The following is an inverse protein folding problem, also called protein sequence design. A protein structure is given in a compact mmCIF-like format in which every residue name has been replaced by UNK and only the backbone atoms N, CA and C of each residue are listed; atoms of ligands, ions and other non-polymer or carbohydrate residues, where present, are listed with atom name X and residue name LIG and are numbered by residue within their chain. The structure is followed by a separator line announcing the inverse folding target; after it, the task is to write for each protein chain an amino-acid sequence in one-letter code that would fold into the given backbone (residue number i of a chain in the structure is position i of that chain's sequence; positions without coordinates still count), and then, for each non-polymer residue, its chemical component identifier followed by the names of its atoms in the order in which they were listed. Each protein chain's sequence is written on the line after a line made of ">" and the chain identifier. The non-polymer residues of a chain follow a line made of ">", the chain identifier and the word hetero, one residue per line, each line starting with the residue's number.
data_IF_381458729628
#
_entry.id   IF_381458729628
#
_cell.length_a   1.000
_cell.length_b   1.000
_cell.length_c   1.000
_cell.angle_alpha   90.00
_cell.angle_beta   90.00
_cell.angle_gamma   90.00
#
_symmetry.space_group_name_H-M   'P 1'
#
loop_
_entity.id
_entity.type
_entity.pdbx_description
1 polymer ?
#
# COMPACT_ATOMS: atom_id res chain seq x y z
N UNK A 1 -7.72 28.96 -5.41
CA UNK A 1 -7.36 27.26 -5.61
C UNK A 1 -6.04 26.21 -4.87
N UNK A 2 -5.25 27.32 -4.29
CA UNK A 2 -3.67 26.17 -3.91
C UNK A 2 -4.40 26.45 -2.28
N UNK A 3 -5.11 27.36 -1.44
CA UNK A 3 -5.66 27.02 -0.31
C UNK A 3 -6.71 25.92 -0.57
N UNK A 4 -7.65 25.07 -1.19
CA UNK A 4 -8.34 24.42 -0.98
C UNK A 4 -7.77 23.01 -1.33
N UNK A 5 -6.65 23.30 -2.15
CA UNK A 5 -5.97 21.86 -2.43
C UNK A 5 -5.23 21.14 -1.01
N UNK A 6 -4.03 22.55 -0.13
CA UNK A 6 -3.67 22.51 1.34
C UNK A 6 -5.00 21.88 1.58
N UNK A 7 -5.91 22.48 2.05
CA UNK A 7 -7.45 21.89 2.88
C UNK A 7 -6.84 20.46 2.53
N UNK A 8 -7.02 20.08 1.54
CA UNK A 8 -8.08 18.27 1.41
C UNK A 8 -6.74 17.76 1.46
N UNK A 9 -5.19 17.90 1.44
CA UNK A 9 -3.85 17.06 1.47
C UNK A 9 -3.90 17.44 3.07
N UNK A 10 -3.74 18.43 3.76
CA UNK A 10 -3.88 18.14 5.09
C UNK A 10 -5.05 17.33 6.07
N UNK A 11 -6.31 17.12 5.32
CA UNK A 11 -7.08 16.44 5.72
C UNK A 11 -7.01 14.86 5.33
N UNK A 12 -6.57 14.84 4.19
CA UNK A 12 -6.14 13.48 3.63
C UNK A 12 -5.18 12.89 4.56
N UNK A 13 -3.67 13.76 4.87
CA UNK A 13 -2.80 13.82 6.16
C UNK A 13 -3.63 13.23 7.47
N UNK A 14 -4.41 13.45 7.99
CA UNK A 14 -5.09 13.71 9.39
C UNK A 14 -5.87 12.16 9.00
N UNK A 15 -6.96 12.29 8.16
CA UNK A 15 -7.54 11.07 8.11
C UNK A 15 -6.69 9.69 7.91
N UNK A 16 -5.46 9.78 7.02
CA UNK A 16 -4.98 8.56 6.64
C UNK A 16 -3.87 8.13 8.10
N UNK A 17 -3.54 9.25 8.98
CA UNK A 17 -2.72 9.18 10.01
C UNK A 17 -3.62 8.52 11.53
N UNK A 18 -4.91 9.20 11.52
CA UNK A 18 -5.82 8.44 12.63
C UNK A 18 -6.32 7.15 12.29
N UNK A 19 -6.58 6.76 10.88
CA UNK A 19 -6.74 5.21 10.39
C UNK A 19 -5.28 4.16 10.54
N UNK A 20 -3.93 4.41 10.41
CA UNK A 20 -3.11 3.76 11.12
C UNK A 20 -3.28 4.25 12.21
N UNK A 21 -3.32 4.67 13.20
CA UNK A 21 -3.22 4.74 14.77
C UNK A 21 -4.22 3.83 15.05
N UNK A 22 -5.49 3.63 14.45
CA UNK A 22 -6.38 2.84 14.73
C UNK A 22 -6.06 1.72 14.49
N UNK A 23 -5.31 1.05 13.48
CA UNK A 23 -4.73 0.16 12.87
C UNK A 23 -3.58 -0.65 13.11
N UNK A 24 -2.76 0.13 13.97
CA UNK A 24 -1.25 0.20 14.53
C UNK A 24 -1.04 -1.38 15.33
N UNK A 25 -2.04 -1.23 16.53
CA UNK A 25 -1.85 -2.62 17.05
C UNK A 25 -2.36 -4.14 15.61
N UNK A 26 -2.83 -4.16 15.41
CA UNK A 26 -2.68 -5.04 14.62
C UNK A 26 -2.17 -4.65 13.30
N UNK A 27 -1.31 -4.03 12.49
CA UNK A 27 0.06 -3.66 11.89
C UNK A 27 0.80 -4.47 12.41
N UNK A 28 1.35 -4.52 14.14
CA UNK A 28 2.21 -4.84 14.53
C UNK A 28 1.62 -5.86 14.59
N UNK A 29 0.65 -6.85 14.99
CA UNK A 29 0.28 -8.36 15.30
C UNK A 29 1.02 -9.24 14.30
N UNK A 30 0.36 -8.68 13.28
CA UNK A 30 0.72 -8.97 11.61
C UNK A 30 2.24 -9.12 11.75
N UNK A 31 2.88 -7.97 11.75
CA UNK A 31 4.05 -8.40 10.95
C UNK A 31 5.25 -8.82 12.21
N UNK A 32 4.61 -9.12 13.37
CA UNK A 32 5.44 -10.13 14.13
C UNK A 32 4.92 -11.71 13.75
N UNK A 33 3.91 -11.51 13.61
CA UNK A 33 3.87 -13.30 12.81
C UNK A 33 4.55 -13.55 11.53
N UNK A 34 4.06 -12.43 10.77
CA UNK A 34 4.95 -12.58 9.24
C UNK A 34 6.39 -12.66 9.66
N UNK A 35 7.30 -12.43 10.54
CA UNK A 35 8.80 -12.53 10.60
C UNK A 35 8.77 -13.15 11.56
N UNK A 36 8.51 -13.79 12.93
CA UNK A 36 8.28 -14.89 13.48
C UNK A 36 8.19 -16.48 12.94
N UNK A 37 6.95 -16.28 12.30
CA UNK A 37 6.31 -17.36 11.83
C UNK A 37 5.22 -17.57 13.02
N UNK A 38 4.54 -18.60 12.87
CA UNK A 38 3.67 -19.94 13.63
C UNK A 38 5.08 -20.55 13.94
N UNK A 39 5.08 -20.55 15.46
CA UNK A 39 6.13 -21.80 15.97
C UNK A 39 5.91 -23.05 15.89
N UNK A 40 7.01 -23.65 15.36
CA UNK A 40 6.92 -25.04 15.13
C UNK A 40 5.58 -25.82 15.96
N UNK A 41 5.55 -25.55 16.75
CA UNK A 41 4.22 -25.98 17.82
C UNK A 41 2.89 -25.73 17.66
N UNK A 42 2.68 -24.73 16.50
CA UNK A 42 1.54 -24.12 16.53
C UNK A 42 0.89 -23.66 17.18
N UNK A 43 1.09 -23.64 18.57
CA UNK A 43 0.59 -22.75 19.58
C UNK A 43 0.49 -20.70 20.17
N UNK A 44 1.01 -20.03 18.89
CA UNK A 44 1.12 -19.15 19.24
C UNK A 44 -0.49 -18.36 18.53
N UNK A 45 -1.11 -18.18 20.00
CA UNK A 45 -2.59 -18.03 19.59
C UNK A 45 -2.55 -16.71 19.67
N UNK A 46 -3.21 -15.66 19.18
CA UNK A 46 -3.38 -14.24 19.11
C UNK A 46 -3.12 -13.61 20.58
N UNK A 47 -4.10 -13.95 21.42
CA UNK A 47 -4.07 -13.75 22.79
C UNK A 47 -2.51 -13.79 23.46
N UNK A 48 -2.33 -15.33 23.20
CA UNK A 48 -0.42 -15.33 23.76
C UNK A 48 0.27 -14.02 23.62
N UNK A 49 0.39 -14.01 21.43
CA UNK A 49 1.25 -13.29 21.35
C UNK A 49 0.82 -11.68 21.72
N UNK A 50 -0.14 -11.90 21.62
CA UNK A 50 -0.94 -10.19 22.46
C UNK A 50 -0.33 -9.96 23.72
N UNK A 51 -0.32 -10.94 24.64
CA UNK A 51 -0.24 -10.90 26.13
C UNK A 51 1.16 -10.53 26.12
N UNK A 52 2.37 -11.54 25.44
CA UNK A 52 3.89 -11.33 25.69
C UNK A 52 3.71 -9.97 25.31
N UNK A 53 3.62 -9.21 24.49
CA UNK A 53 3.70 -7.63 23.63
C UNK A 53 3.62 -6.89 25.00
N UNK A 54 2.56 -7.00 25.44
CA UNK A 54 2.11 -6.25 26.78
C UNK A 54 2.72 -6.16 28.19
N UNK A 55 2.83 -7.02 27.71
CA UNK A 55 3.94 -7.58 29.31
C UNK A 55 5.58 -6.96 28.91
N UNK A 56 5.65 -6.97 27.78
CA UNK A 56 7.50 -6.79 27.61
C UNK A 56 7.89 -5.18 27.43
N UNK A 57 6.30 -4.36 27.10
CA UNK A 57 6.43 -3.06 26.87
C UNK A 57 5.48 -2.32 27.11
N UNK A 58 4.56 -2.95 27.93
CA UNK A 58 3.12 -2.36 28.30
C UNK A 58 2.07 -2.09 26.95
N UNK A 59 1.22 -1.18 26.99
CA UNK A 59 0.12 -1.28 26.22
C UNK A 59 0.75 0.01 25.38
N UNK A 60 1.23 0.52 25.14
CA UNK A 60 1.88 1.75 24.42
C UNK A 60 2.79 1.03 23.05
N UNK A 61 3.66 -0.49 23.89
CA UNK A 61 4.38 -1.20 22.75
C UNK A 61 3.74 -1.31 21.48
N UNK A 62 2.23 -1.37 21.39
CA UNK A 62 1.80 -1.98 20.29
C UNK A 62 1.51 -0.47 18.92
N UNK A 63 2.14 0.90 19.66
CA UNK A 63 1.90 1.61 18.57
C UNK A 63 3.75 1.55 17.87
N UNK A 64 4.79 0.96 18.73
CA UNK A 64 5.73 0.54 18.05
C UNK A 64 5.73 0.39 16.28
N UNK A 65 6.73 1.56 15.99
CA UNK A 65 6.34 1.36 14.24
C UNK A 65 5.65 2.44 13.72
N UNK A 66 4.31 2.89 14.45
CA UNK A 66 3.27 3.75 14.00
C UNK A 66 3.81 4.58 13.23
N UNK A 67 4.83 5.48 14.02
CA UNK A 67 5.25 6.95 13.44
C UNK A 67 5.68 6.91 11.82
N UNK A 68 6.25 5.46 11.47
CA UNK A 68 7.22 5.22 10.63
C UNK A 68 6.14 4.76 9.40
N UNK A 69 5.07 4.45 9.63
CA UNK A 69 3.69 4.33 9.09
C UNK A 69 3.28 5.28 8.58
N UNK A 70 2.68 6.34 8.88
CA UNK A 70 2.57 7.62 8.74
C UNK A 70 3.35 8.27 7.95
N UNK A 71 4.36 8.24 8.51
CA UNK A 71 5.48 8.90 7.73
C UNK A 71 5.87 8.70 6.08
N UNK A 72 5.47 7.37 5.52
CA UNK A 72 6.43 6.85 4.65
C UNK A 72 5.33 6.69 3.68
N UNK A 73 3.97 6.70 4.40
CA UNK A 73 2.34 6.84 2.99
C UNK A 73 2.78 7.73 2.36
N UNK A 74 3.30 9.14 2.77
CA UNK A 74 2.98 10.06 1.60
C UNK A 74 4.26 10.12 0.55
N UNK A 75 5.67 9.74 0.80
CA UNK A 75 6.65 9.57 -0.29
C UNK A 75 6.22 8.28 -1.03
N UNK A 76 5.84 7.63 -0.50
CA UNK A 76 5.03 5.95 -1.09
C UNK A 76 4.43 6.14 -2.42
N UNK A 77 3.50 7.01 -2.40
CA UNK A 77 2.25 7.55 -3.01
C UNK A 77 2.35 8.71 -3.93
N UNK A 78 3.46 9.72 -3.42
CA UNK A 78 4.20 10.74 -4.77
C UNK A 78 5.38 9.89 -5.28
N UNK A 79 6.26 9.09 -5.36
CA UNK A 79 6.89 8.80 -5.84
C UNK A 79 6.45 7.75 -6.98
N UNK A 80 5.17 6.81 -6.34
CA UNK A 80 4.59 5.99 -7.71
C UNK A 80 4.01 6.78 -8.38
N UNK A 81 3.20 7.90 -7.90
CA UNK A 81 2.32 8.86 -9.10
C UNK A 81 3.30 9.49 -10.12
N UNK A 82 4.69 10.45 -9.66
CA UNK A 82 5.65 10.50 -10.53
C UNK A 82 6.17 9.55 -11.37
N UNK A 83 6.82 8.81 -11.15
CA UNK A 83 7.24 7.36 -11.91
C UNK A 83 6.46 6.91 -12.57
N UNK A 84 5.04 6.63 -12.49
CA UNK A 84 3.85 6.46 -13.45
C UNK A 84 3.88 7.10 -14.51
N UNK A 85 3.47 8.80 -14.16
CA UNK A 85 3.57 9.78 -15.03
C UNK A 85 4.86 10.06 -15.75
N UNK A 86 5.71 8.97 -15.53
CA UNK A 86 7.32 9.79 -16.39
C UNK A 86 7.66 8.67 -17.13
N UNK A 87 7.01 7.11 -17.20
CA UNK A 87 6.94 6.14 -17.74
C UNK A 87 5.62 6.23 -18.72
N UNK A 88 4.71 6.89 -18.35
CA UNK A 88 3.20 7.54 -19.57
C UNK A 88 3.94 8.30 -20.63
N UNK A 89 4.90 9.23 -20.00
CA UNK A 89 5.17 10.31 -20.87
C UNK A 89 6.15 9.40 -21.91
N UNK A 90 6.88 8.44 -21.39
CA UNK A 90 8.04 7.88 -22.37
C UNK A 90 7.43 6.96 -23.24
N UNK A 91 5.98 6.37 -22.91
CA UNK A 91 5.50 5.30 -23.91
C UNK A 91 4.52 6.33 -24.75
N UNK A 92 3.74 7.47 -24.06
CA UNK A 92 3.22 8.50 -24.82
C UNK A 92 4.13 9.41 -25.94
N UNK A 93 5.17 9.70 -25.58
CA UNK A 93 5.97 10.01 -26.70
C UNK A 93 5.85 9.68 -28.05
N UNK A 94 5.48 8.58 -28.14
CA UNK A 94 5.62 7.95 -29.27
C UNK A 94 3.99 7.93 -29.85
N UNK A 95 2.54 8.12 -29.57
CA UNK A 95 1.69 8.39 -30.16
C UNK A 95 0.76 8.86 -29.27
N UNK A 96 0.37 9.83 -30.33
CA UNK A 96 -1.25 10.63 -30.43
C UNK A 96 -2.94 9.60 -29.82
N UNK A 97 -2.79 7.94 -29.40
CA UNK A 97 -3.34 7.20 -29.51
C UNK A 97 -4.08 7.12 -27.97
N UNK A 98 -5.02 6.88 -27.56
CA UNK A 98 -5.17 6.01 -26.10
C UNK A 98 -4.50 4.56 -25.39
N UNK A 99 -3.94 5.12 -24.45
CA UNK A 99 -2.35 4.26 -23.80
C UNK A 99 -3.72 2.94 -24.01
N UNK A 100 -2.94 1.28 -24.35
CA UNK A 100 -3.85 -0.04 -24.09
C UNK A 100 -3.57 -0.09 -22.34
N UNK A 101 -4.51 -1.04 -22.42
CA UNK A 101 -4.43 -1.39 -21.17
C UNK A 101 -2.96 -2.28 -20.37
N UNK A 102 -2.92 -2.99 -21.53
CA UNK A 102 -1.30 -3.94 -21.32
C UNK A 102 -0.17 -2.63 -20.75
N UNK A 103 -0.10 -1.33 -22.18
CA UNK A 103 0.74 -0.39 -21.65
C UNK A 103 0.72 0.59 -20.58
N UNK A 104 -0.49 0.68 -20.01
CA UNK A 104 -0.79 1.41 -18.78
C UNK A 104 -0.42 0.07 -17.44
N UNK A 105 -0.56 -1.25 -17.41
CA UNK A 105 0.21 -2.02 -16.90
C UNK A 105 1.58 -2.27 -16.37
N UNK A 106 2.21 -1.96 -18.10
CA UNK A 106 3.42 -2.33 -17.66
C UNK A 106 4.33 -1.20 -17.44
N UNK A 107 3.54 0.08 -17.32
CA UNK A 107 4.15 1.74 -16.96
C UNK A 107 3.61 1.21 -15.29
N UNK A 108 2.30 0.95 -14.59
CA UNK A 108 2.24 0.76 -13.55
C UNK A 108 3.23 -0.40 -12.89
N UNK A 109 3.07 -1.22 -13.43
CA UNK A 109 4.73 -2.11 -12.63
C UNK A 109 5.87 -1.79 -12.67
N UNK A 110 6.49 -0.79 -13.92
CA UNK A 110 7.43 -0.11 -13.79
C UNK A 110 7.66 0.88 -12.75
N UNK A 111 6.67 1.64 -12.50
CA UNK A 111 6.63 2.92 -11.43
C UNK A 111 6.67 2.20 -9.98
N UNK A 112 5.89 1.28 -10.25
CA UNK A 112 5.83 0.25 -9.13
C UNK A 112 6.88 -0.45 -8.26
N UNK A 113 7.60 -0.46 -9.44
CA UNK A 113 8.88 -1.31 -9.23
C UNK A 113 9.97 0.31 -8.66
N UNK A 114 10.33 1.51 -9.28
CA UNK A 114 10.89 2.12 -8.68
C UNK A 114 10.80 2.77 -7.74
N UNK A 115 9.21 3.43 -7.16
CA UNK A 115 9.06 3.35 -6.19
C UNK A 115 9.35 2.28 -5.37
N UNK A 116 9.28 0.92 -4.96
CA UNK A 116 9.62 0.40 -4.16
C UNK A 116 10.71 0.35 -3.93
N UNK A 117 11.87 0.45 -5.04
CA UNK A 117 13.13 0.24 -4.83
C UNK A 117 13.79 1.81 -3.91
N UNK A 118 12.93 3.07 -4.33
CA UNK A 118 13.83 4.24 -3.38
C UNK A 118 12.50 3.86 -2.42
N UNK A 119 11.55 3.24 -1.66
CA UNK A 119 11.51 3.51 -0.43
C UNK A 119 11.57 2.47 0.48
N UNK A 120 12.65 1.68 -0.48
CA UNK A 120 12.84 -0.12 0.20
C UNK A 120 13.65 0.22 1.73
N UNK A 121 14.36 1.14 1.95
CA UNK A 121 15.73 1.41 3.30
C UNK A 121 14.40 1.81 3.99
N UNK A 122 13.33 2.85 4.28
CA UNK A 122 12.39 2.76 4.78
C UNK A 122 11.15 1.98 4.84
N UNK A 123 10.75 1.04 4.30
CA UNK A 123 10.35 -0.39 4.76
C UNK A 123 11.40 -1.08 5.38
N UNK A 124 12.34 -0.97 5.51
CA UNK A 124 13.45 -2.54 6.12
C UNK A 124 13.52 -1.49 8.08
N UNK A 125 13.85 -0.50 8.23
CA UNK A 125 13.61 0.49 8.94
C UNK A 125 12.44 0.36 9.84
N UNK A 126 11.14 0.26 8.91
CA UNK A 126 10.45 0.31 9.54
C UNK A 126 9.48 -1.25 10.52
N UNK A 127 10.11 -2.35 9.45
CA UNK A 127 10.51 -3.80 9.87
C UNK A 127 10.86 -3.59 11.51
N UNK A 128 12.24 -3.46 11.03
CA UNK A 128 13.09 -3.76 12.24
C UNK A 128 12.18 -3.22 13.94
N UNK A 129 11.67 -1.42 13.53
CA UNK A 129 11.21 -0.84 14.48
C UNK A 129 10.21 -1.37 15.11
N UNK A 130 9.22 -2.10 14.19
CA UNK A 130 7.90 -2.61 14.71
C UNK A 130 8.33 -3.87 15.55
N UNK A 131 9.44 -4.46 15.12
CA UNK A 131 9.77 -5.87 15.57
C UNK A 131 10.57 -5.69 16.93
N UNK A 132 10.97 -4.33 17.15
CA UNK A 132 12.55 -4.73 18.16
C UNK A 132 11.87 -4.69 19.78
N UNK A 133 12.35 -5.51 20.53
CA UNK A 133 12.00 -5.37 21.68
C UNK A 133 12.76 -4.37 22.74
N UNK A 134 11.76 -4.11 23.81
CA UNK A 134 12.05 -2.97 24.68
C UNK A 134 13.61 -2.45 25.18
N UNK A 135 13.81 -1.32 25.20
CA UNK A 135 15.59 -0.78 25.23
C UNK A 135 16.06 -1.18 23.75
N UNK A 136 15.96 -2.09 22.76
CA UNK A 136 16.74 -2.39 21.86
C UNK A 136 16.96 -1.18 20.88
N UNK A 137 16.38 -0.06 20.51
CA UNK A 137 16.67 1.33 19.91
C UNK A 137 16.10 2.34 21.19
N UNK A 138 16.73 3.30 21.18
CA UNK A 138 16.15 4.31 21.31
C UNK A 138 15.39 5.67 20.27
N UNK A 139 15.73 5.41 19.44
CA UNK A 139 15.12 6.65 18.36
C UNK A 139 15.19 5.88 17.00
N UNK A 140 14.44 6.22 16.19
CA UNK A 140 14.72 6.20 14.57
C UNK A 140 16.36 6.07 14.17
N UNK A 141 16.81 7.14 14.35
CA UNK A 141 18.29 7.41 14.14
C UNK A 141 19.02 6.51 14.80
N UNK A 142 18.98 5.86 16.33
CA UNK A 142 19.51 4.96 16.33
C UNK A 142 19.74 3.74 16.07
N UNK A 143 18.53 3.47 15.32
CA UNK A 143 18.51 2.43 14.57
C UNK A 143 18.98 2.21 13.47
N UNK A 144 18.97 3.28 12.43
CA UNK A 144 19.74 3.41 11.26
C UNK A 144 20.91 3.21 11.59
N UNK A 145 21.67 3.82 12.64
CA UNK A 145 23.01 3.89 12.75
C UNK A 145 23.45 2.34 13.31
N UNK A 146 23.00 1.60 13.91
CA UNK A 146 22.97 0.79 14.30
C UNK A 146 22.72 -0.75 13.93
N UNK A 147 22.01 -0.41 12.66
CA UNK A 147 22.05 -1.38 10.96
C UNK A 147 23.06 -0.72 10.28
N UNK A 148 23.48 -0.11 10.03
CA UNK A 148 24.53 0.66 9.23
C UNK A 148 25.83 0.37 9.42
N UNK A 149 26.37 0.18 11.41
CA UNK A 149 27.38 -0.35 11.49
C UNK A 149 27.50 -2.11 11.81
N UNK A 150 26.67 -2.29 12.41
CA UNK A 150 26.32 -4.40 12.65
C UNK A 150 26.28 -4.48 11.09
N UNK A 151 25.46 -4.44 9.83
CA UNK A 151 25.38 -5.08 8.99
C UNK A 151 25.35 -4.47 7.27
N UNK A 152 25.86 -3.01 7.38
CA UNK A 152 26.40 -2.21 6.20
C UNK A 152 25.07 -1.96 5.90
N UNK A 153 25.44 -1.01 4.35
CA UNK A 153 24.10 -0.89 3.65
C UNK A 153 23.64 -1.82 2.90
N UNK A 154 24.11 -3.21 2.48
CA UNK A 154 23.25 -3.89 2.21
C UNK A 154 22.21 -4.18 2.85
N UNK A 155 21.97 -3.81 4.12
CA UNK A 155 21.23 -4.85 5.23
C UNK A 155 19.56 -3.58 4.73
N UNK A 156 20.12 -2.45 4.30
CA UNK A 156 18.62 -2.09 4.36
C UNK A 156 17.85 -2.26 2.76
N UNK A 157 19.06 -2.87 1.68
CA UNK A 157 17.98 -3.88 0.20
C UNK A 157 17.73 -5.22 0.78
N UNK A 158 18.17 -6.26 1.51
CA UNK A 158 17.84 -7.07 1.50
C UNK A 158 16.46 -7.63 1.78
N UNK A 159 16.31 -7.87 0.71
CA UNK A 159 14.84 -8.30 0.19
C UNK A 159 14.04 -7.51 -0.82
N UNK A 160 14.87 -7.13 -1.48
CA UNK A 160 14.38 -5.95 -2.84
C UNK A 160 14.54 -7.23 -3.69
N UNK A 161 14.56 -7.97 -4.18
CA UNK A 161 14.50 -9.05 -5.00
C UNK A 161 13.17 -9.84 -5.06
N UNK A 162 12.59 -9.93 -3.71
CA UNK A 162 11.04 -11.06 -3.48
C UNK A 162 10.07 -9.40 -3.65
N UNK A 163 10.05 -8.42 -3.22
CA UNK A 163 9.32 -7.68 -3.24
C UNK A 163 9.35 -6.91 -4.85
N UNK A 164 10.42 -6.92 -5.25
CA UNK A 164 9.76 -6.76 -6.80
C UNK A 164 9.33 -7.91 -7.70
N UNK A 165 9.80 -9.59 -7.50
CA UNK A 165 8.92 -9.93 -8.00
C UNK A 165 7.07 -10.46 -7.51
N UNK A 166 7.18 -9.56 -6.30
CA UNK A 166 5.74 -9.83 -6.46
C UNK A 166 5.08 -8.65 -6.87
N UNK A 167 5.37 -7.72 -7.88
CA UNK A 167 5.05 -6.73 -8.26
C UNK A 167 3.87 -7.09 -9.79
N UNK A 168 4.77 -7.76 -10.21
CA UNK A 168 4.41 -8.18 -11.39
C UNK A 168 2.87 -8.92 -11.10
N UNK A 169 2.57 -9.87 -9.92
CA UNK A 169 1.33 -10.60 -10.04
C UNK A 169 0.35 -9.77 -9.51
N UNK A 170 0.99 -8.68 -8.48
CA UNK A 170 0.07 -7.71 -8.46
C UNK A 170 -0.66 -6.69 -9.26
N UNK A 171 0.05 -6.47 -10.23
CA UNK A 171 -0.42 -5.38 -11.36
C UNK A 171 -1.39 -6.11 -11.72
N UNK A 172 -1.18 -7.88 -12.37
CA UNK A 172 -1.42 -8.54 -13.14
C UNK A 172 -3.29 -8.88 -12.40
N UNK A 173 -3.42 -8.83 -11.30
CA UNK A 173 -4.89 -9.05 -10.46
C UNK A 173 -4.91 -7.87 -10.76
N UNK A 174 -4.65 -6.65 -10.37
CA UNK A 174 -5.04 -5.07 -10.48
C UNK A 174 -5.89 -5.06 -11.89
N UNK A 175 -5.05 -5.45 -12.85
CA UNK A 175 -5.61 -5.42 -14.10
C UNK A 175 -6.64 -6.66 -14.73
N UNK A 176 -6.80 -7.96 -14.37
CA UNK A 176 -7.62 -8.55 -14.51
C UNK A 176 -8.94 -7.62 -13.51
N UNK A 177 -9.04 -7.82 -12.32
CA UNK A 177 -9.79 -6.72 -11.86
C UNK A 177 -10.34 -5.41 -12.58
N UNK A 178 -9.76 -4.64 -12.89
CA UNK A 178 -9.75 -3.91 -13.23
C UNK A 178 -10.48 -4.00 -14.89
N UNK A 179 -10.05 -5.24 -16.01
CA UNK A 179 -10.79 -5.58 -16.67
C UNK A 179 -12.50 -6.04 -16.86
N UNK A 180 -12.80 -7.15 -15.67
CA UNK A 180 -14.06 -7.53 -15.29
C UNK A 180 -15.00 -6.48 -14.68
N UNK A 181 -14.34 -5.71 -13.77
CA UNK A 181 -15.56 -4.44 -13.78
C UNK A 181 -15.52 -3.64 -13.99
N UNK A 182 -14.72 -2.74 -15.32
CA UNK A 182 -14.72 -2.43 -16.22
C UNK A 182 -16.32 -3.23 -17.29
N UNK A 183 -16.10 -4.08 -17.86
CA UNK A 183 -16.71 -5.04 -18.76
C UNK A 183 -18.11 -4.86 -18.12
N UNK A 184 -18.58 -5.30 -16.48
CA UNK A 184 -19.23 -5.48 -15.64
C UNK A 184 -20.51 -3.93 -15.74
N UNK A 185 -19.64 -3.18 -15.57
CA UNK A 185 -20.16 -1.65 -15.78
C UNK A 185 -20.67 -1.42 -17.07
N UNK A 186 -20.13 -1.46 -18.01
CA UNK A 186 -20.25 -1.75 -19.43
C UNK A 186 -21.74 -2.01 -19.88
N UNK A 187 -21.56 -3.41 -19.46
CA UNK A 187 -22.80 -4.48 -19.84
C UNK A 187 -23.99 -3.93 -19.23
N UNK A 188 -23.69 -3.30 -17.93
CA UNK A 188 -25.06 -2.50 -17.11
C UNK A 188 -25.13 -1.09 -17.69
N UNK A 189 -24.21 -0.37 -18.12
CA UNK A 189 -24.80 1.08 -19.06
C UNK A 189 -25.60 0.68 -20.04
N UNK A 190 -24.63 -0.24 -20.79
CA UNK A 190 -25.50 -1.15 -22.33
C UNK A 190 -27.24 -1.64 -21.83
N UNK A 191 -27.31 -2.19 -20.90
CA UNK A 191 -28.54 -2.71 -20.21
C UNK A 191 -29.73 -1.44 -20.39
N UNK A 192 -29.20 -0.45 -19.63
CA UNK A 192 -29.74 0.78 -19.24
C UNK A 192 -29.79 1.57 -20.07
N UNK A 193 -29.21 1.53 -20.79
CA UNK A 193 -29.00 2.43 -22.63
C UNK A 193 -29.84 1.54 -24.15
N UNK A 194 -30.10 0.36 -23.59
CA UNK A 194 -31.25 0.30 -24.59
C UNK A 194 -32.38 0.88 -25.01
N UNK A 195 -32.80 0.86 -26.23
CA UNK A 195 -33.96 1.92 -26.41
C UNK A 195 -35.33 0.83 -26.33
N UNK A 196 -34.74 -0.26 -26.31
CA UNK A 196 -35.96 -1.19 -26.23
C UNK A 196 -36.98 -1.43 -24.70
N UNK A 197 -35.15 -0.98 -23.90
CA UNK A 197 -35.82 -1.04 -22.22
C UNK A 197 -36.27 0.23 -21.79
N UNK A 198 -35.57 1.02 -22.57
CA UNK A 198 -36.42 2.65 -22.24
C UNK A 198 -37.78 3.01 -22.91
N UNK A 199 -38.21 2.29 -24.02
CA UNK A 199 -39.74 2.38 -24.39
C UNK A 199 -40.06 1.30 -23.65
N UNK A 200 -39.85 0.73 -22.99
CA UNK A 200 -40.92 -0.21 -22.19
C UNK A 200 -40.99 0.18 -20.79
N UNK A 201 -40.04 1.21 -19.90
CA UNK A 201 -40.47 2.07 -18.40
C UNK A 201 -41.16 3.06 -18.85
N UNK A 202 -41.02 3.89 -20.31
CA UNK A 202 -42.00 4.87 -20.78
C UNK A 202 -43.39 4.27 -21.37
N UNK A 203 -43.79 3.09 -21.31
CA UNK A 203 -44.89 2.25 -21.46
C UNK A 203 -45.34 2.07 -20.38
N UNK A 204 -44.85 1.65 -19.15
CA UNK A 204 -45.14 1.13 -17.90
C UNK A 204 -45.88 2.29 -17.07
N UNK A 205 -44.70 3.54 -17.03
CA UNK A 205 -44.77 4.55 -16.43
C UNK A 205 -46.44 5.90 -17.33
N UNK A 206 -46.05 5.36 -18.32
CA UNK A 206 -47.66 6.33 -19.25
C UNK A 206 -49.05 5.47 -18.71
N UNK A 207 -48.92 4.43 -18.23
CA UNK A 207 -50.65 4.15 -18.02
C UNK A 207 -50.87 3.84 -16.44
N UNK A 208 -50.19 5.32 -15.88
CA UNK A 208 -51.18 5.71 -14.63
C UNK A 208 -51.40 7.00 -14.80
#
# INVERSE_FOLDING_TARGET
>A
PKLLWLRHFSAGIFAGGTSRTCTAPIDRLRTFFQVYGLDASGQMTIRTTLSSMVKEGGIKSLWRGNLMNVIKVSPETGIRLMSYETFKRLVGQTQTHEINVFEKFLCGSAAGFTASALIYPMKTIKTRLTIRKTNQYQSIVDCIMKIYRGEGLRAFYKGLLPSALAIIPASGIDLALYETLKRRIEAYQGYTTNPMINNLEKMFVNDQ
#
